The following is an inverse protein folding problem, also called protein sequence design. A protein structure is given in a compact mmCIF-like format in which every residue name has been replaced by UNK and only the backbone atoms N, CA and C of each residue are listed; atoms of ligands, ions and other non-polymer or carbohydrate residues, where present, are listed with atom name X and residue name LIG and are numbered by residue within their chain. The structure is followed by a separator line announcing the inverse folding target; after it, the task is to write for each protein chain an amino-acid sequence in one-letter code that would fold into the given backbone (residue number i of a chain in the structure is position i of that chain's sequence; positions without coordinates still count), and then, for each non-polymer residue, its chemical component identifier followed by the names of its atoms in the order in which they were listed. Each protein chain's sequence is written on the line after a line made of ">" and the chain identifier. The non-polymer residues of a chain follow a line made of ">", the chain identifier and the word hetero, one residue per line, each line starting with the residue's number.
data_IF_433146456048
#
_entry.id   IF_433146456048
#
_cell.length_a   1.000
_cell.length_b   1.000
_cell.length_c   1.000
_cell.angle_alpha   90.00
_cell.angle_beta   90.00
_cell.angle_gamma   90.00
#
_symmetry.space_group_name_H-M   'P 1'
#
loop_
_entity.id
_entity.type
_entity.pdbx_description
1 polymer ?
#
# COMPACT_ATOMS: atom_id res chain seq x y z
N UNK A 1 16.15 10.06 -33.59
CA UNK A 1 14.62 11.17 -33.28
C UNK A 1 15.32 11.73 -31.61
N UNK A 2 14.96 12.96 -31.48
CA UNK A 2 15.35 13.46 -30.37
C UNK A 2 14.15 13.21 -29.60
N UNK A 3 14.78 12.74 -28.13
CA UNK A 3 14.13 12.90 -27.05
C UNK A 3 14.49 14.34 -26.25
N UNK A 4 13.26 14.92 -26.33
CA UNK A 4 13.14 16.32 -26.06
C UNK A 4 12.85 16.43 -24.68
N UNK A 5 13.98 16.71 -23.76
CA UNK A 5 14.18 16.88 -22.65
C UNK A 5 13.02 17.40 -21.72
N UNK A 6 11.64 17.23 -21.45
CA UNK A 6 10.71 17.74 -20.70
C UNK A 6 11.53 18.56 -19.65
N UNK A 7 11.18 19.65 -19.41
CA UNK A 7 11.72 20.13 -18.29
C UNK A 7 11.53 20.31 -17.13
N UNK A 8 12.48 19.77 -15.95
CA UNK A 8 11.29 19.43 -14.88
C UNK A 8 11.10 20.37 -14.09
N UNK A 9 9.42 20.63 -14.44
CA UNK A 9 8.73 21.48 -13.77
C UNK A 9 8.62 21.42 -12.23
N UNK A 10 9.35 22.49 -11.76
CA UNK A 10 8.90 22.63 -10.43
C UNK A 10 7.78 21.79 -9.86
N UNK A 11 8.25 20.77 -8.74
CA UNK A 11 7.11 19.95 -8.34
C UNK A 11 6.25 20.79 -6.96
N UNK A 12 5.44 21.10 -6.68
CA UNK A 12 4.37 21.80 -5.60
C UNK A 12 3.76 21.14 -5.23
N UNK A 13 4.27 20.86 -3.80
CA UNK A 13 4.02 20.40 -2.89
C UNK A 13 2.42 21.00 -2.67
N UNK A 14 0.91 20.10 -2.56
CA UNK A 14 -0.24 20.37 -2.88
C UNK A 14 -0.60 19.98 -1.00
N UNK A 15 0.11 19.07 -0.84
CA UNK A 15 -0.41 18.51 0.96
C UNK A 15 0.53 17.68 1.16
N UNK A 16 0.82 17.49 2.17
CA UNK A 16 1.50 16.78 3.34
C UNK A 16 1.15 16.29 4.38
N UNK A 17 1.27 14.94 4.61
CA UNK A 17 0.89 13.90 5.87
C UNK A 17 1.95 13.30 6.40
N UNK A 18 1.72 13.32 7.87
CA UNK A 18 2.21 12.07 8.84
C UNK A 18 1.50 11.50 9.33
N UNK A 19 1.79 10.05 8.93
CA UNK A 19 0.63 8.68 9.23
C UNK A 19 1.35 8.45 10.36
N UNK A 20 0.93 8.12 11.83
CA UNK A 20 1.22 7.70 12.52
C UNK A 20 1.27 5.96 12.68
N UNK A 21 2.53 5.21 13.46
CA UNK A 21 2.41 4.29 13.61
C UNK A 21 1.22 3.11 13.96
N UNK A 22 0.91 2.00 13.25
CA UNK A 22 -0.56 1.47 13.16
C UNK A 22 -1.72 2.24 13.11
N UNK A 23 -1.79 3.19 12.25
CA UNK A 23 -3.02 3.97 11.80
C UNK A 23 -2.82 3.84 10.57
N UNK A 24 -4.34 4.49 9.96
CA UNK A 24 -4.08 4.61 8.49
C UNK A 24 -5.21 5.98 8.12
N UNK A 25 -4.54 6.58 6.76
CA UNK A 25 -5.26 7.23 6.33
C UNK A 25 -5.32 7.35 4.75
N UNK A 26 -6.62 7.95 4.45
CA UNK A 26 -6.99 7.60 2.84
C UNK A 26 -7.21 9.88 2.18
N UNK A 27 -6.84 10.11 1.38
CA UNK A 27 -6.79 11.24 0.84
C UNK A 27 -7.26 11.20 -0.83
N UNK A 28 -7.63 12.19 -1.03
CA UNK A 28 -7.56 11.95 -2.78
C UNK A 28 -6.41 12.95 -3.37
N UNK A 29 -6.32 11.78 -4.33
CA UNK A 29 -4.78 11.76 -5.25
C UNK A 29 -5.63 12.11 -6.54
N UNK A 30 -5.74 13.37 -7.25
CA UNK A 30 -6.01 14.02 -9.02
C UNK A 30 -4.82 13.14 -10.09
N UNK A 31 -5.73 12.95 -11.23
CA UNK A 31 -4.63 12.58 -12.12
C UNK A 31 -3.69 13.96 -12.66
N UNK A 32 -2.84 13.10 -12.96
CA UNK A 32 -1.61 14.33 -13.01
C UNK A 32 -0.88 14.38 -11.89
N UNK A 33 -1.30 14.27 -10.27
CA UNK A 33 -0.70 14.41 -9.42
C UNK A 33 0.53 13.07 -9.13
N UNK A 34 1.04 13.60 -8.02
CA UNK A 34 2.74 12.60 -7.57
C UNK A 34 2.11 12.20 -6.41
N UNK A 35 2.04 11.18 -6.05
CA UNK A 35 1.96 10.67 -4.17
C UNK A 35 3.08 9.97 -4.08
N UNK A 36 4.08 10.89 -2.90
CA UNK A 36 5.33 10.20 -2.36
C UNK A 36 5.15 9.51 -1.52
N UNK A 37 5.59 8.45 -1.06
CA UNK A 37 5.27 7.85 0.38
C UNK A 37 6.66 7.26 0.66
N UNK A 38 7.16 7.83 1.89
CA UNK A 38 8.29 7.83 2.71
C UNK A 38 7.78 7.03 4.29
N UNK A 39 8.07 5.82 4.33
CA UNK A 39 8.34 4.44 5.28
C UNK A 39 8.95 4.15 5.99
N UNK A 40 9.35 4.70 7.83
CA UNK A 40 10.52 3.68 8.56
C UNK A 40 9.72 2.12 8.63
N UNK A 41 8.74 1.63 7.81
CA UNK A 41 8.56 0.44 8.29
C UNK A 41 7.73 0.00 6.84
N UNK A 42 6.83 -1.00 6.74
CA UNK A 42 6.37 -1.49 5.64
C UNK A 42 4.70 -0.92 6.15
N UNK A 43 4.22 -0.61 4.58
CA UNK A 43 2.46 0.09 4.77
C UNK A 43 1.39 -0.36 3.63
N UNK A 44 0.46 -0.70 4.16
CA UNK A 44 -0.33 -1.33 3.12
C UNK A 44 -1.04 -0.31 2.50
N UNK A 45 -1.02 -0.57 1.22
CA UNK A 45 -1.21 0.48 0.59
C UNK A 45 -2.49 0.06 -0.53
N UNK A 46 -3.57 0.68 -1.05
CA UNK A 46 -4.69 0.68 -1.53
C UNK A 46 -5.10 1.87 -2.55
N UNK A 47 -5.64 1.46 -3.91
CA UNK A 47 -6.09 2.64 -4.31
C UNK A 47 -7.65 2.78 -4.57
N UNK A 48 -7.93 3.54 -4.73
CA UNK A 48 -9.95 3.51 -5.45
C UNK A 48 -9.83 4.82 -6.32
N UNK A 49 -11.01 4.04 -7.54
CA UNK A 49 -11.38 5.95 -8.20
C UNK A 49 -12.79 6.50 -7.60
N UNK A 50 -11.78 8.04 -7.49
CA UNK A 50 -12.01 8.60 -6.59
C UNK A 50 -13.91 9.18 -7.01
N UNK A 51 -13.63 8.32 -8.40
CA UNK A 51 -15.83 9.01 -8.65
C UNK A 51 -16.05 7.71 -8.56
N UNK A 52 -15.47 6.39 -8.64
CA UNK A 52 -16.68 4.61 -8.47
C UNK A 52 -15.65 3.94 -7.33
N UNK A 53 -15.95 3.86 -5.72
CA UNK A 53 -15.07 3.02 -5.37
C UNK A 53 -15.10 1.71 -5.45
N UNK A 54 -16.33 1.02 -5.92
CA UNK A 54 -16.39 0.15 -6.79
C UNK A 54 -15.10 -0.61 -7.93
N UNK A 55 -14.62 0.39 -8.50
CA UNK A 55 -13.41 0.09 -9.19
C UNK A 55 -11.84 0.62 -8.33
N UNK A 56 -11.40 -0.55 -7.75
CA UNK A 56 -10.20 -0.24 -7.05
C UNK A 56 -8.96 -1.15 -7.71
N UNK A 57 -8.08 -1.03 -6.79
CA UNK A 57 -6.78 -2.05 -7.02
C UNK A 57 -7.02 -3.41 -6.79
N UNK A 58 -6.44 -4.11 -7.77
CA UNK A 58 -6.65 -5.75 -7.51
C UNK A 58 -5.09 -6.24 -8.11
N UNK A 59 -4.50 -6.83 -6.90
CA UNK A 59 -3.26 -7.71 -6.99
C UNK A 59 -3.32 -8.82 -7.41
N UNK A 60 -4.27 -9.41 -8.09
CA UNK A 60 -4.36 -9.87 -9.08
C UNK A 60 -3.95 -9.52 -10.38
N UNK A 61 -5.08 -8.67 -10.83
CA UNK A 61 -5.14 -8.45 -12.34
C UNK A 61 -3.21 -7.93 -12.40
N UNK A 62 -2.92 -7.15 -11.13
CA UNK A 62 -1.86 -5.99 -11.30
C UNK A 62 -0.75 -7.51 -11.48
N UNK A 63 -0.46 -8.60 -10.92
CA UNK A 63 0.25 -9.79 -11.45
C UNK A 63 0.45 -10.32 -12.51
N UNK A 64 -0.88 -10.39 -13.00
CA UNK A 64 -0.69 -11.00 -14.14
C UNK A 64 -0.35 -9.85 -15.48
N UNK A 65 -0.58 -8.93 -14.91
CA UNK A 65 -0.26 -7.69 -15.86
C UNK A 65 0.88 -7.35 -16.06
N UNK A 66 1.49 -7.36 -14.96
CA UNK A 66 2.95 -6.83 -15.11
C UNK A 66 3.96 -8.72 -14.71
N UNK A 67 3.41 -9.54 -14.58
CA UNK A 67 3.99 -10.98 -15.28
C UNK A 67 5.01 -11.00 -14.00
N UNK A 68 4.74 -10.80 -12.43
CA UNK A 68 5.73 -10.70 -11.30
C UNK A 68 4.82 -10.02 -9.80
N UNK A 69 5.07 -10.43 -9.41
CA UNK A 69 4.82 -10.42 -7.90
C UNK A 69 5.24 -9.42 -7.12
N UNK A 70 6.53 -8.58 -7.40
CA UNK A 70 6.86 -7.53 -6.83
C UNK A 70 7.14 -6.38 -7.89
N UNK A 71 7.26 -5.42 -7.45
CA UNK A 71 6.49 -4.14 -8.17
C UNK A 71 7.64 -3.06 -7.51
N UNK A 72 8.27 -2.23 -8.83
CA UNK A 72 8.92 -1.07 -8.98
C UNK A 72 8.81 -0.16 -9.48
N UNK A 73 9.82 0.47 -10.06
CA UNK A 73 9.84 1.67 -10.94
C UNK A 73 9.55 1.48 -12.31
N UNK A 74 8.53 1.52 -13.37
CA UNK A 74 7.62 1.69 -14.13
C UNK A 74 6.76 0.47 -14.04
N UNK A 75 6.45 -0.10 -12.95
CA UNK A 75 4.63 -0.69 -13.10
C UNK A 75 3.69 -0.03 -12.76
N UNK A 76 3.16 -0.76 -13.60
CA UNK A 76 1.21 -0.22 -13.47
C UNK A 76 0.83 -0.89 -11.93
N UNK A 77 -0.13 -0.16 -11.57
CA UNK A 77 -1.09 -0.57 -10.44
C UNK A 77 -2.52 -0.66 -11.14
N UNK A 78 -3.12 -2.59 -11.21
CA UNK A 78 -4.08 -2.26 -12.15
C UNK A 78 -4.74 -2.63 -11.36
N UNK A 79 -6.25 -1.73 -11.67
CA UNK A 79 -7.56 -1.79 -11.06
C UNK A 79 -8.27 -3.05 -11.32
N UNK A 80 -9.68 -3.67 -10.37
CA UNK A 80 -10.64 -4.88 -10.59
C UNK A 80 -11.43 -4.75 -12.11
N UNK A 81 -11.23 -3.49 -12.83
CA UNK A 81 -11.76 -3.27 -13.94
C UNK A 81 -11.04 -3.48 -14.97
N UNK A 82 -9.36 -3.48 -14.95
CA UNK A 82 -8.65 -3.68 -16.09
C UNK A 82 -7.92 -2.50 -16.67
N UNK A 83 -8.14 -1.81 -15.41
CA UNK A 83 -7.41 -0.12 -15.75
C UNK A 83 -6.06 -0.05 -15.40
N UNK A 84 -5.25 0.77 -15.97
CA UNK A 84 -4.36 1.53 -15.16
C UNK A 84 -4.90 3.00 -13.49
N UNK A 85 -4.40 2.26 -12.34
CA UNK A 85 -4.91 3.52 -11.60
C UNK A 85 -3.54 4.08 -11.28
N UNK A 86 -2.60 3.74 -11.34
CA UNK A 86 -0.83 4.50 -11.10
C UNK A 86 -0.15 3.94 -11.68
N UNK A 87 0.96 4.83 -11.99
CA UNK A 87 2.68 4.11 -12.56
C UNK A 87 3.27 4.52 -10.97
N UNK A 88 4.29 3.58 -10.56
CA UNK A 88 5.42 3.68 -9.99
C UNK A 88 6.08 4.74 -10.76
N UNK A 89 6.56 6.12 -10.61
CA UNK A 89 7.20 6.86 -11.39
C UNK A 89 8.91 6.84 -10.76
N UNK A 90 9.14 6.18 -9.70
CA UNK A 90 10.44 6.35 -8.97
C UNK A 90 10.02 5.41 -7.04
N UNK A 91 10.70 4.76 -7.47
CA UNK A 91 11.39 4.08 -6.24
C UNK A 91 13.01 3.39 -6.03
N UNK A 92 12.91 4.02 -4.31
CA UNK A 92 14.26 3.99 -4.13
C UNK A 92 14.48 3.01 -2.53
N UNK A 93 13.79 2.34 -2.44
CA UNK A 93 13.61 1.32 -1.45
C UNK A 93 14.78 0.21 -2.19
N UNK A 94 15.59 -0.41 -1.49
CA UNK A 94 16.58 -1.26 -1.49
C UNK A 94 16.32 -2.83 -1.12
N UNK A 95 14.78 -2.77 -0.87
CA UNK A 95 14.03 -4.08 -1.08
C UNK A 95 13.30 -4.32 -2.27
N UNK A 96 11.82 -5.15 -1.66
CA UNK A 96 11.06 -5.16 -2.28
C UNK A 96 9.44 -4.89 -2.12
N UNK A 97 8.27 -4.11 -3.05
CA UNK A 97 7.09 -3.71 -3.05
C UNK A 97 6.57 -5.97 -3.21
N UNK A 98 5.98 -5.95 -2.04
CA UNK A 98 4.91 -7.50 -2.75
C UNK A 98 3.51 -7.17 -2.93
N UNK A 99 3.12 -8.03 -3.57
CA UNK A 99 1.56 -8.02 -4.03
C UNK A 99 1.38 -9.81 -3.54
N UNK A 100 2.43 -10.57 -2.88
CA UNK A 100 2.25 -11.93 -2.43
C UNK A 100 0.83 -12.34 -0.85
N UNK A 101 1.64 -11.33 -0.19
CA UNK A 101 0.48 -11.21 1.08
C UNK A 101 -0.49 -10.05 1.39
N UNK A 102 -1.48 -10.77 1.99
CA UNK A 102 -2.77 -9.76 2.54
C UNK A 102 -2.10 -9.15 3.14
N UNK A 103 -3.20 -8.18 3.65
CA UNK A 103 -3.10 -7.28 5.26
C UNK A 103 -2.92 -8.07 6.62
N UNK A 104 -2.36 -7.79 7.59
CA UNK A 104 -2.61 -8.18 8.55
C UNK A 104 -4.30 -7.38 9.38
N UNK A 105 -4.36 -8.45 10.44
CA UNK A 105 -6.37 -8.34 11.08
C UNK A 105 -5.48 -8.58 12.23
N UNK A 106 -6.73 -8.20 12.90
CA UNK A 106 -7.10 -8.04 14.67
C UNK A 106 -7.49 -9.48 14.65
N UNK A 107 -8.26 -10.59 13.99
CA UNK A 107 -8.00 -12.22 13.62
C UNK A 107 -6.98 -12.52 13.79
N UNK A 108 -5.69 -12.43 12.73
CA UNK A 108 -4.56 -13.25 12.80
C UNK A 108 -3.71 -12.69 13.88
N UNK A 109 -3.78 -11.48 14.18
CA UNK A 109 -3.54 -11.32 15.63
C UNK A 109 -3.72 -12.09 17.17
N UNK A 110 -4.95 -12.34 17.11
CA UNK A 110 -5.82 -12.95 18.12
C UNK A 110 -5.17 -14.79 18.26
N UNK A 111 -5.31 -15.29 16.39
CA UNK A 111 -4.79 -16.23 16.42
C UNK A 111 -3.34 -16.75 16.58
N UNK A 112 -2.82 -15.57 15.86
CA UNK A 112 -1.44 -16.13 16.18
C UNK A 112 -0.12 -15.36 16.91
N UNK A 113 -0.70 -13.96 17.31
CA UNK A 113 0.24 -12.86 18.42
C UNK A 113 0.89 -13.82 19.00
N UNK A 114 1.02 -14.72 19.61
CA UNK A 114 1.67 -15.10 20.92
C UNK A 114 2.54 -15.63 20.18
N UNK A 115 2.61 -16.76 18.80
CA UNK A 115 3.51 -17.33 18.00
C UNK A 115 4.78 -16.23 16.96
N UNK A 116 3.82 -15.07 16.89
CA UNK A 116 4.49 -13.97 15.72
C UNK A 116 5.85 -14.14 15.71
N UNK A 117 6.54 -13.75 17.06
CA UNK A 117 8.16 -14.44 17.14
C UNK A 117 8.28 -15.22 16.85
N UNK A 118 7.73 -16.32 16.60
CA UNK A 118 8.14 -17.88 15.95
C UNK A 118 8.11 -17.52 14.29
N UNK A 119 6.47 -17.42 13.93
CA UNK A 119 6.68 -17.14 12.22
C UNK A 119 7.71 -15.96 11.84
N UNK A 120 7.40 -14.82 12.15
CA UNK A 120 8.43 -13.91 11.57
C UNK A 120 9.80 -13.12 12.72
N UNK A 121 9.66 -14.24 13.77
CA UNK A 121 10.94 -13.71 14.79
C UNK A 121 12.71 -13.04 13.98
N UNK A 122 13.13 -13.96 12.81
CA UNK A 122 13.72 -13.45 11.82
C UNK A 122 13.82 -12.24 11.57
N UNK A 123 12.90 -11.95 10.85
CA UNK A 123 12.70 -10.44 10.08
C UNK A 123 12.24 -9.46 11.70
N UNK A 124 11.88 -10.03 12.24
CA UNK A 124 11.47 -9.19 13.84
C UNK A 124 12.70 -8.69 14.61
N UNK A 125 13.43 -9.64 14.27
CA UNK A 125 14.68 -9.25 15.30
C UNK A 125 15.83 -8.36 14.65
N UNK A 126 15.84 -8.48 12.96
CA UNK A 126 15.99 -7.55 12.18
C UNK A 126 15.46 -6.49 12.19
N UNK A 127 14.82 -6.39 12.66
CA UNK A 127 14.13 -5.03 12.69
C UNK A 127 13.80 -4.22 14.20
N UNK A 128 14.60 -5.09 14.94
CA UNK A 128 15.19 -4.70 16.50
C UNK A 128 13.60 -4.90 17.65
N UNK A 129 12.84 -5.87 16.91
CA UNK A 129 11.43 -5.59 17.83
C UNK A 129 11.45 -6.40 18.69
N UNK A 130 10.66 -5.94 20.05
CA UNK A 130 10.87 -7.09 21.05
C UNK A 130 9.92 -7.85 21.52
N UNK A 131 9.85 -9.47 22.09
CA UNK A 131 9.35 -10.13 21.57
C UNK A 131 7.39 -9.42 23.09
N UNK A 132 6.45 -10.27 22.67
CA UNK A 132 5.83 -10.11 23.47
C UNK A 132 4.20 -9.14 23.44
N UNK A 133 3.84 -8.31 22.82
CA UNK A 133 3.11 -7.48 22.16
C UNK A 133 2.30 -7.39 21.01
N UNK A 134 1.32 -8.41 20.48
CA UNK A 134 0.90 -8.42 19.12
C UNK A 134 0.21 -7.42 19.48
N UNK A 135 -0.30 -6.44 18.11
CA UNK A 135 -1.35 -5.33 18.24
C UNK A 135 -2.87 -5.91 18.28
N UNK A 136 -3.77 -5.10 18.78
CA UNK A 136 -4.59 -5.56 19.01
C UNK A 136 -5.83 -5.56 17.74
N UNK A 137 -4.86 -4.99 16.69
CA UNK A 137 -5.69 -4.43 15.51
C UNK A 137 -4.74 -4.22 14.18
N UNK A 138 -5.32 -4.81 13.08
CA UNK A 138 -4.07 -4.65 11.78
C UNK A 138 -4.03 -3.59 10.88
N UNK A 139 -3.24 -3.66 9.41
CA UNK A 139 -3.75 -2.64 8.30
C UNK A 139 -4.96 -3.15 7.40
N UNK A 140 -6.07 -3.92 7.78
CA UNK A 140 -7.52 -3.90 7.74
C UNK A 140 -8.20 -3.49 8.35
N UNK A 141 -7.93 -3.30 9.82
CA UNK A 141 -8.97 -1.97 10.51
C UNK A 141 -8.52 -0.78 9.95
N UNK A 142 -6.94 -0.59 10.00
CA UNK A 142 -6.72 0.93 9.79
C UNK A 142 -7.28 1.37 8.32
N UNK A 143 -7.36 0.49 7.40
CA UNK A 143 -7.63 0.71 5.92
C UNK A 143 -9.21 0.65 6.26
N UNK A 144 -9.65 0.14 6.72
CA UNK A 144 -11.48 0.16 6.74
C UNK A 144 -11.74 1.60 7.55
N UNK A 145 -10.69 1.65 8.45
CA UNK A 145 -11.46 3.08 9.46
C UNK A 145 -10.71 4.20 8.53
N UNK A 146 -9.88 4.34 7.82
CA UNK A 146 -9.37 5.19 7.18
C UNK A 146 -10.53 5.59 5.40
N UNK A 147 -11.12 4.35 5.52
CA UNK A 147 -12.20 4.57 3.86
C UNK A 147 -13.29 4.13 4.25
N UNK A 148 -13.61 4.80 6.13
CA UNK A 148 -15.03 4.90 6.14
C UNK A 148 -16.25 6.08 5.55
N UNK A 149 -15.41 7.36 6.02
CA UNK A 149 -15.26 8.40 5.08
C UNK A 149 -15.74 8.61 3.70
N UNK A 150 -15.22 7.77 3.14
CA UNK A 150 -15.42 7.28 1.39
C UNK A 150 -16.33 6.20 1.08
N UNK A 151 -17.08 5.55 2.09
CA UNK A 151 -18.30 5.02 2.03
C UNK A 151 -17.78 3.75 1.27
N UNK A 152 -16.44 3.18 1.68
CA UNK A 152 -15.91 1.67 1.22
C UNK A 152 -16.66 0.87 2.93
N UNK A 153 -16.96 -0.35 2.72
CA UNK A 153 -17.50 -0.89 3.51
C UNK A 153 -16.21 -2.09 3.81
N UNK A 154 -16.24 -2.04 4.80
CA UNK A 154 -14.99 -3.09 5.36
C UNK A 154 -14.36 -4.13 4.69
N UNK A 155 -15.59 -5.37 4.25
CA UNK A 155 -14.97 -6.57 3.54
C UNK A 155 -14.66 -6.17 1.60
N UNK A 156 -14.91 -4.46 1.71
CA UNK A 156 -14.53 -4.32 0.17
C UNK A 156 -12.99 -3.60 0.07
N UNK A 157 -12.26 -3.71 1.32
CA UNK A 157 -10.91 -3.17 1.60
C UNK A 157 -9.98 -4.35 0.31
N UNK A 158 -9.75 -3.96 -0.60
CA UNK A 158 -8.62 -5.23 -1.58
C UNK A 158 -7.21 -5.53 -0.72
N UNK A 159 -7.25 -6.65 -1.33
CA UNK A 159 -5.64 -6.75 -0.81
C UNK A 159 -4.83 -5.87 -1.56
N UNK A 160 -3.50 -5.32 -0.62
CA UNK A 160 -2.86 -3.72 -0.62
C UNK A 160 -1.98 -4.09 -1.41
N UNK A 161 -0.65 -3.50 -1.79
CA UNK A 161 0.37 -3.09 -1.89
C UNK A 161 1.32 -3.27 -0.73
N UNK A 162 1.83 -4.45 -0.51
CA UNK A 162 2.59 -4.02 0.91
C UNK A 162 4.22 -3.66 0.15
#
# INVERSE_FOLDING_TARGET
>A
MNVSSCGEAAMVVVSERVIPSNTGKAFAVKKGQILRVIGQSTADFVVFNLRNVKERFDQARTKVDQGKIYVSTGDLLISKFNNVMMTIVKDTYEGAHDMEKGMCSASFYRKWGDKIFKIYGATWKKLGRRRGAAPKHGCWENLAKALKPWKVAKEDVPSPLN
#
